data_IF_048471387519
#
_entry.id   IF_048471387519
#
_cell.length_a   1.000
_cell.length_b   1.000
_cell.length_c   1.000
_cell.angle_alpha   90.00
_cell.angle_beta   90.00
_cell.angle_gamma   90.00
#
_symmetry.space_group_name_H-M   'P 1'
#
loop_
_entity.id
_entity.type
_entity.pdbx_description
1 polymer ?
#
# COMPACT_ATOMS: atom_id res chain seq x y z
N UNK A 1 10.02 -3.94 -23.83
CA UNK A 1 9.45 -2.52 -24.05
C UNK A 1 10.79 -1.59 -24.15
N UNK A 2 12.23 -2.10 -24.32
CA UNK A 2 13.25 -1.34 -24.98
C UNK A 2 13.96 -0.50 -23.88
N UNK A 3 13.77 -0.42 -22.77
CA UNK A 3 13.98 0.40 -21.76
C UNK A 3 15.18 0.08 -20.93
N UNK A 4 16.22 -1.42 -21.36
CA UNK A 4 17.07 -2.13 -20.29
C UNK A 4 17.51 -2.82 -21.37
N UNK A 5 19.05 -2.67 -21.87
CA UNK A 5 19.87 -3.69 -22.89
C UNK A 5 19.41 -5.03 -22.14
N UNK A 6 19.05 -6.22 -23.26
CA UNK A 6 19.12 -7.38 -22.47
C UNK A 6 20.19 -7.99 -21.72
N UNK A 7 21.62 -7.31 -21.90
CA UNK A 7 22.75 -7.52 -21.46
C UNK A 7 23.43 -6.96 -19.87
N UNK A 8 22.13 -6.03 -19.27
CA UNK A 8 22.07 -5.53 -18.18
C UNK A 8 21.05 -5.86 -17.23
N UNK A 9 22.13 -6.15 -15.89
CA UNK A 9 21.50 -6.92 -14.56
C UNK A 9 20.50 -5.60 -14.03
N UNK A 10 18.96 -6.15 -14.20
CA UNK A 10 18.07 -5.27 -13.54
C UNK A 10 18.10 -5.35 -11.92
N UNK A 11 18.35 -6.17 -11.27
CA UNK A 11 18.34 -6.36 -9.95
C UNK A 11 18.62 -5.11 -9.24
N UNK A 12 20.16 -4.13 -9.51
CA UNK A 12 20.57 -3.01 -8.85
C UNK A 12 19.42 -1.55 -9.51
N UNK A 13 19.36 -1.79 -10.74
CA UNK A 13 18.28 -0.66 -11.25
C UNK A 13 16.89 -0.74 -10.66
N UNK A 14 16.21 -1.72 -10.22
CA UNK A 14 15.03 -2.41 -9.70
C UNK A 14 15.29 -1.51 -7.92
N UNK A 15 16.69 -1.73 -7.17
CA UNK A 15 16.54 -1.18 -6.02
C UNK A 15 16.87 -0.05 -6.25
N UNK A 16 17.59 1.02 -7.40
CA UNK A 16 18.02 2.47 -7.23
C UNK A 16 16.62 2.87 -7.28
N UNK A 17 15.88 2.85 -8.48
CA UNK A 17 13.99 3.16 -8.62
C UNK A 17 13.41 2.98 -7.16
N UNK A 18 13.57 1.85 -5.90
CA UNK A 18 12.80 1.53 -5.17
C UNK A 18 13.32 2.70 -3.89
N UNK A 19 14.98 2.95 -3.85
CA UNK A 19 15.39 4.14 -3.18
C UNK A 19 15.01 5.22 -3.14
N UNK A 20 14.92 5.62 -5.06
CA UNK A 20 14.87 7.27 -5.10
C UNK A 20 13.23 7.32 -5.25
N UNK A 21 12.13 6.06 -5.79
CA UNK A 21 10.79 6.43 -5.58
C UNK A 21 10.00 6.49 -4.22
N UNK A 22 10.56 6.15 -2.92
CA UNK A 22 10.01 5.81 -0.99
C UNK A 22 9.11 6.93 -1.09
N UNK A 23 9.29 8.05 -1.45
CA UNK A 23 8.94 9.44 -0.57
C UNK A 23 7.62 9.45 -1.59
N UNK A 24 7.59 8.77 -3.33
CA UNK A 24 6.27 8.78 -3.81
C UNK A 24 5.25 7.73 -3.42
N UNK A 25 5.70 6.42 -3.01
CA UNK A 25 4.79 5.75 -2.08
C UNK A 25 4.58 6.22 -0.93
N UNK A 26 5.72 6.46 -0.01
CA UNK A 26 5.21 6.51 1.64
C UNK A 26 4.67 8.10 2.14
N UNK A 27 5.19 9.28 1.16
CA UNK A 27 4.68 10.33 1.70
C UNK A 27 3.03 10.79 1.30
N UNK A 28 2.70 11.77 2.13
CA UNK A 28 1.21 12.12 1.45
C UNK A 28 1.06 12.46 0.46
N UNK A 29 0.23 12.19 -0.62
CA UNK A 29 0.17 12.03 -1.85
C UNK A 29 0.20 13.80 -2.56
N UNK A 30 -0.35 13.87 -1.31
CA UNK A 30 -0.53 15.66 -1.74
C UNK A 30 1.05 16.53 -1.70
N UNK A 31 2.23 15.87 -1.54
CA UNK A 31 3.56 16.41 -1.50
C UNK A 31 4.31 16.06 -2.80
N UNK A 32 3.36 15.31 -3.84
CA UNK A 32 4.38 14.81 -5.04
C UNK A 32 4.20 15.54 -6.10
N UNK A 33 5.12 16.21 -6.37
CA UNK A 33 5.06 17.21 -7.31
C UNK A 33 6.15 16.38 -8.87
N UNK A 34 5.33 16.32 -10.05
CA UNK A 34 5.82 15.61 -10.92
C UNK A 34 7.15 15.54 -11.42
N UNK A 35 7.47 17.09 -11.57
CA UNK A 35 9.12 17.54 -11.18
C UNK A 35 9.90 16.85 -10.91
N UNK A 36 9.45 16.44 -9.51
CA UNK A 36 10.82 15.41 -8.36
C UNK A 36 10.75 14.05 -8.55
N UNK A 37 9.61 13.77 -9.06
CA UNK A 37 9.48 12.65 -9.39
C UNK A 37 10.41 12.06 -10.78
N UNK A 38 10.40 12.84 -12.19
CA UNK A 38 10.79 13.06 -12.91
C UNK A 38 12.26 12.97 -12.77
N UNK A 39 12.70 14.23 -11.91
CA UNK A 39 14.26 14.77 -11.59
C UNK A 39 14.92 13.02 -10.71
N UNK A 40 14.44 12.67 -10.04
CA UNK A 40 15.10 11.52 -9.60
C UNK A 40 14.91 10.17 -10.51
N UNK A 41 14.27 10.20 -11.30
CA UNK A 41 14.35 9.05 -12.34
C UNK A 41 15.36 9.28 -13.20
N UNK A 42 15.44 10.29 -13.40
CA UNK A 42 16.41 11.02 -14.28
C UNK A 42 18.21 10.94 -13.41
N UNK A 43 18.08 11.00 -12.43
CA UNK A 43 19.53 10.86 -11.44
C UNK A 43 19.83 9.12 -11.84
N UNK A 44 18.85 8.06 -11.68
CA UNK A 44 18.70 6.72 -11.49
C UNK A 44 18.97 6.33 -13.23
N UNK A 45 18.19 7.08 -14.11
CA UNK A 45 18.75 6.91 -15.51
C UNK A 45 20.44 7.37 -15.61
N UNK A 46 20.94 8.51 -15.30
CA UNK A 46 22.21 8.74 -15.46
C UNK A 46 23.35 7.65 -14.33
N UNK A 47 23.01 7.38 -13.48
CA UNK A 47 23.37 6.33 -12.74
C UNK A 47 24.31 4.66 -13.10
N UNK A 48 22.59 4.32 -13.54
CA UNK A 48 22.62 2.95 -14.76
C UNK A 48 23.09 3.30 -16.18
N UNK A 49 23.01 3.87 -16.84
CA UNK A 49 23.12 4.20 -18.62
C UNK A 49 21.54 3.26 -18.73
N UNK A 50 20.61 3.58 -18.86
CA UNK A 50 19.44 2.93 -19.27
C UNK A 50 18.59 4.19 -19.76
N UNK A 51 18.11 4.16 -20.91
CA UNK A 51 17.48 5.26 -21.41
C UNK A 51 16.01 5.10 -22.17
N UNK A 52 14.80 6.14 -21.64
CA UNK A 52 13.87 5.76 -21.89
C UNK A 52 13.60 5.63 -23.62
N UNK A 53 12.69 4.97 -24.26
CA UNK A 53 12.04 4.85 -25.34
C UNK A 53 11.52 6.58 -25.64
N UNK A 54 11.82 7.12 -27.21
CA UNK A 54 11.60 8.51 -27.41
C UNK A 54 9.87 8.79 -26.63
N UNK A 55 9.21 7.71 -26.85
CA UNK A 55 7.50 7.62 -26.98
C UNK A 55 7.50 8.36 -25.24
N UNK A 56 7.81 7.43 -24.50
CA UNK A 56 7.57 7.81 -23.25
C UNK A 56 8.35 9.30 -22.79
N UNK A 57 9.35 9.63 -23.07
CA UNK A 57 10.11 11.08 -23.27
C UNK A 57 9.04 11.65 -23.45
N UNK A 58 8.31 11.54 -24.49
CA UNK A 58 6.95 12.77 -25.12
C UNK A 58 6.14 12.73 -23.99
N UNK A 59 5.62 11.76 -23.48
CA UNK A 59 4.76 11.94 -22.39
C UNK A 59 5.19 12.46 -20.88
N UNK A 60 6.37 12.44 -20.54
CA UNK A 60 6.66 12.90 -19.44
C UNK A 60 6.59 14.38 -19.85
N UNK A 61 7.28 14.61 -20.82
CA UNK A 61 7.70 16.11 -21.27
C UNK A 61 6.08 16.68 -21.31
N UNK A 62 4.95 15.97 -21.86
CA UNK A 62 3.70 16.79 -22.10
C UNK A 62 3.11 16.54 -20.87
N UNK A 63 3.48 15.74 -19.95
CA UNK A 63 2.74 15.74 -18.37
C UNK A 63 3.29 17.19 -17.47
N UNK A 64 4.74 17.61 -17.72
CA UNK A 64 5.55 18.62 -17.01
C UNK A 64 5.43 20.09 -17.60
N UNK A 65 4.74 19.92 -18.79
CA UNK A 65 4.45 20.90 -19.24
C UNK A 65 2.93 21.50 -18.88
N UNK A 66 2.04 20.31 -18.70
CA UNK A 66 0.93 20.60 -17.97
C UNK A 66 0.74 21.10 -16.76
N UNK A 67 1.94 20.58 -16.02
CA UNK A 67 1.50 20.27 -14.74
C UNK A 67 2.41 21.88 -14.58
N UNK A 68 3.15 22.10 -15.05
CA UNK A 68 3.52 23.73 -15.01
C UNK A 68 2.73 24.77 -15.53
N UNK A 69 1.42 24.76 -16.48
CA UNK A 69 0.26 25.58 -16.35
C UNK A 69 -0.29 25.52 -15.72
N UNK A 70 -0.81 24.07 -15.11
CA UNK A 70 -1.56 24.29 -14.04
C UNK A 70 -1.18 24.66 -12.59
N UNK A 71 0.16 24.79 -12.23
CA UNK A 71 0.38 25.46 -11.15
C UNK A 71 0.48 27.48 -11.30
N UNK A 72 0.24 27.87 -12.45
CA UNK A 72 0.07 29.29 -12.62
C UNK A 72 -1.71 29.31 -11.55
N UNK A 73 -2.48 28.60 -12.00
CA UNK A 73 -4.06 28.50 -11.58
C UNK A 73 -3.69 27.82 -10.02
N UNK A 74 -3.30 27.23 -9.67
CA UNK A 74 -3.77 26.15 -8.45
C UNK A 74 -2.30 26.01 -8.02
N UNK A 75 -0.96 26.99 -7.09
CA UNK A 75 -0.17 26.33 -6.57
C UNK A 75 -0.38 25.28 -5.74
N UNK A 76 -1.43 24.30 -5.53
CA UNK A 76 -0.83 23.51 -4.54
C UNK A 76 -1.27 21.99 -5.70
N UNK A 77 -1.27 22.48 -6.76
CA UNK A 77 -1.55 21.42 -8.09
C UNK A 77 -0.60 20.39 -8.41
N UNK A 78 -0.82 19.08 -7.96
CA UNK A 78 -0.47 18.16 -8.49
C UNK A 78 -0.82 16.98 -9.12
N UNK A 79 -0.32 16.42 -10.11
CA UNK A 79 -0.58 15.97 -11.39
C UNK A 79 -0.61 14.49 -11.03
N UNK A 80 0.02 13.88 -10.45
CA UNK A 80 0.14 12.79 -9.49
C UNK A 80 -0.89 12.44 -8.64
N UNK A 81 -1.36 13.64 -7.95
CA UNK A 81 -2.29 13.59 -6.34
C UNK A 81 -3.71 13.27 -7.62
N UNK A 82 -4.11 14.07 -8.53
CA UNK A 82 -5.35 14.15 -8.99
C UNK A 82 -5.38 12.42 -10.27
N UNK A 83 -3.91 12.04 -10.37
CA UNK A 83 -4.35 10.92 -11.17
C UNK A 83 -3.86 9.64 -9.98
N UNK A 84 -3.74 9.53 -8.92
CA UNK A 84 -4.23 8.48 -8.07
C UNK A 84 -5.19 7.95 -7.39
N UNK A 85 -6.37 8.31 -7.69
CA UNK A 85 -7.63 7.90 -7.34
C UNK A 85 -7.82 6.33 -8.48
N UNK A 86 -7.35 7.21 -9.84
CA UNK A 86 -7.10 6.20 -11.50
C UNK A 86 -6.75 5.33 -11.30
N UNK A 87 -5.40 5.52 -11.47
CA UNK A 87 -4.65 4.33 -11.02
C UNK A 87 -4.88 3.10 -9.75
N UNK A 88 -4.98 3.51 -8.74
CA UNK A 88 -5.57 2.86 -7.41
C UNK A 88 -7.05 2.13 -7.91
N UNK A 89 -7.65 2.52 -8.31
CA UNK A 89 -8.49 2.01 -8.92
C UNK A 89 -8.50 0.60 -10.26
N UNK A 90 -7.45 1.43 -10.83
CA UNK A 90 -6.80 0.57 -12.05
C UNK A 90 -6.02 -0.67 -11.55
N UNK A 91 -5.36 -0.57 -10.65
CA UNK A 91 -4.65 -1.83 -10.09
C UNK A 91 -5.60 -2.56 -9.35
N UNK A 92 -6.56 -2.39 -8.74
CA UNK A 92 -7.18 -3.09 -7.94
C UNK A 92 -8.48 -3.92 -9.01
N UNK A 93 -8.90 -3.35 -10.29
CA UNK A 93 -9.51 -3.45 -11.11
C UNK A 93 -8.93 -4.31 -12.70
N UNK A 94 -7.88 -4.37 -12.89
CA UNK A 94 -7.40 -4.30 -13.89
C UNK A 94 -7.27 -6.32 -14.13
N UNK A 95 -7.53 -7.45 -14.77
CA UNK A 95 -7.12 -8.30 -14.74
C UNK A 95 -5.54 -8.96 -15.38
N UNK A 96 -4.81 -7.70 -15.81
CA UNK A 96 -3.26 -7.83 -16.87
C UNK A 96 -2.42 -8.38 -15.73
N UNK A 97 -1.84 -9.58 -15.48
CA UNK A 97 -1.19 -10.16 -14.84
C UNK A 97 0.24 -9.39 -14.45
N UNK A 98 0.44 -8.54 -14.96
CA UNK A 98 1.41 -7.51 -14.97
C UNK A 98 0.99 -6.46 -14.02
N UNK A 99 -0.43 -5.61 -14.26
CA UNK A 99 -0.94 -5.21 -13.05
C UNK A 99 -1.00 -6.01 -11.60
N UNK A 100 -1.18 -7.35 -11.89
CA UNK A 100 -1.62 -8.01 -10.48
C UNK A 100 -0.59 -7.96 -10.09
N UNK A 101 0.75 -8.51 -10.68
CA UNK A 101 1.90 -8.85 -10.17
C UNK A 101 2.93 -7.24 -9.40
N UNK A 102 2.15 -6.02 -9.93
CA UNK A 102 2.61 -4.61 -9.32
C UNK A 102 1.43 -4.72 -8.32
N UNK A 103 0.64 -4.87 -8.17
CA UNK A 103 -0.04 -4.67 -6.92
C UNK A 103 0.09 -5.53 -5.94
N UNK A 104 0.82 -6.70 -6.49
CA UNK A 104 1.21 -7.51 -5.12
C UNK A 104 2.68 -6.95 -4.47
N UNK A 105 3.66 -6.69 -5.57
CA UNK A 105 4.57 -6.29 -4.88
C UNK A 105 4.10 -4.72 -4.59
N UNK A 106 3.28 -4.09 -4.32
CA UNK A 106 3.27 -2.91 -3.33
C UNK A 106 2.90 -3.41 -2.12
N UNK A 107 1.68 -4.43 -2.25
CA UNK A 107 0.91 -4.64 -0.63
C UNK A 107 1.80 -5.41 -0.07
N UNK A 108 2.73 -6.49 -0.56
CA UNK A 108 3.56 -7.63 0.12
C UNK A 108 4.53 -7.33 0.18
N UNK A 109 5.75 -7.05 1.58
CA UNK A 109 6.99 -6.99 1.59
C UNK A 109 7.41 -8.48 2.59
N UNK A 110 8.47 -9.01 1.33
CA UNK A 110 8.69 -9.72 2.29
C UNK A 110 7.55 -10.98 3.02
N UNK A 111 6.91 -11.37 2.09
CA UNK A 111 5.76 -12.00 3.06
C UNK A 111 4.98 -11.73 3.69
N UNK A 112 5.07 -10.32 4.24
CA UNK A 112 4.05 -9.66 5.26
C UNK A 112 3.06 -9.01 4.27
N UNK A 113 2.37 -8.58 4.89
CA UNK A 113 0.95 -7.89 4.15
C UNK A 113 1.52 -6.44 4.75
N UNK A 114 1.01 -5.44 4.02
CA UNK A 114 1.36 -4.48 4.51
C UNK A 114 -0.07 -3.77 4.13
N UNK A 115 -1.33 -3.57 5.32
CA UNK A 115 -2.46 -3.51 5.67
C UNK A 115 -2.17 -1.65 5.18
N UNK A 116 -1.62 -0.77 5.96
CA UNK A 116 -1.19 0.42 5.69
C UNK A 116 -1.80 0.84 3.86
N UNK A 117 -1.35 0.27 3.23
CA UNK A 117 -0.81 0.09 1.98
C UNK A 117 -2.22 -0.20 1.08
N UNK A 118 -2.61 -1.43 1.43
CA UNK A 118 -4.31 -1.75 1.25
C UNK A 118 -5.10 -0.80 1.11
N UNK A 119 -5.28 -0.24 2.22
CA UNK A 119 -6.48 0.77 2.95
C UNK A 119 -6.10 2.21 2.33
N UNK A 120 -4.83 2.13 2.19
CA UNK A 120 -4.78 3.74 0.96
C UNK A 120 -4.86 3.08 -0.66
N UNK A 121 -4.81 2.29 -0.63
CA UNK A 121 -5.30 1.88 -2.14
C UNK A 121 -6.39 1.86 -2.40
N UNK A 122 -7.67 0.90 -1.44
CA UNK A 122 -9.24 0.97 -1.68
C UNK A 122 -9.37 2.37 -0.72
N UNK A 123 -9.01 3.27 -0.01
CA UNK A 123 -10.09 4.28 0.29
C UNK A 123 -9.53 5.65 -0.86
N UNK A 124 -8.18 5.60 -1.66
CA UNK A 124 -7.95 6.59 -3.13
C UNK A 124 -8.76 5.63 -4.09
N UNK A 125 -9.45 4.38 -4.22
CA UNK A 125 -9.89 4.28 -5.33
C UNK A 125 -11.40 4.22 -5.13
N UNK A 126 -12.13 4.41 -3.93
CA UNK A 126 -13.63 4.72 -3.71
C UNK A 126 -13.43 6.01 -3.73
N UNK A 127 -13.24 6.69 -3.82
CA UNK A 127 -13.48 8.33 -4.12
C UNK A 127 -13.49 8.26 -5.94
N UNK A 128 -13.55 7.49 -6.86
CA UNK A 128 -13.64 7.90 -7.92
C UNK A 128 -15.08 7.13 -8.68
N UNK A 129 -15.64 7.41 -9.73
CA UNK A 129 -17.06 7.35 -9.83
C UNK A 129 -17.13 6.08 -10.82
N UNK A 130 -15.73 5.80 -11.16
CA UNK A 130 -16.07 4.37 -11.73
C UNK A 130 -15.61 2.76 -10.94
N UNK A 131 -15.38 3.87 -9.58
CA UNK A 131 -15.14 2.03 -9.09
C UNK A 131 -15.83 1.49 -8.34
N UNK A 132 -16.19 -0.04 -9.28
CA UNK A 132 -17.07 -0.64 -8.53
C UNK A 132 -16.65 -2.00 -7.45
N UNK A 133 -16.88 -1.48 -6.31
CA UNK A 133 -15.96 -2.47 -5.12
C UNK A 133 -16.33 -3.86 -5.16
N UNK A 134 -17.46 -4.16 -5.80
CA UNK A 134 -17.97 -5.53 -5.66
C UNK A 134 -16.60 -6.35 -6.48
N UNK A 135 -16.87 -5.88 -8.24
CA UNK A 135 -15.98 -6.36 -8.94
C UNK A 135 -14.80 -6.07 -8.50
N UNK A 136 -13.60 -4.81 -7.44
CA UNK A 136 -12.57 -5.17 -7.09
C UNK A 136 -12.52 -6.49 -6.16
N UNK A 137 -13.56 -6.52 -5.05
CA UNK A 137 -13.41 -7.91 -4.28
C UNK A 137 -13.32 -9.31 -4.93
N UNK A 138 -14.39 -9.39 -6.01
CA UNK A 138 -14.22 -10.51 -6.78
C UNK A 138 -12.98 -10.86 -7.12
N UNK A 139 -12.88 -9.78 -8.36
CA UNK A 139 -10.83 -10.03 -8.92
C UNK A 139 -10.04 -10.33 -7.83
N UNK A 140 -10.14 -9.74 -6.76
CA UNK A 140 -8.91 -10.17 -5.32
C UNK A 140 -9.24 -11.39 -5.01
N UNK A 141 -10.54 -11.83 -5.03
CA UNK A 141 -10.85 -13.11 -4.36
C UNK A 141 -10.75 -14.37 -5.75
N UNK A 142 -10.71 -13.89 -6.97
CA UNK A 142 -10.55 -14.61 -7.91
C UNK A 142 -9.05 -15.15 -8.37
N UNK A 143 -8.14 -13.94 -7.82
CA UNK A 143 -6.72 -14.21 -7.93
C UNK A 143 -6.64 -14.71 -7.06
N UNK A 144 -6.85 -14.63 -5.28
CA UNK A 144 -6.23 -15.42 -4.50
C UNK A 144 -6.62 -16.83 -4.53
N UNK A 145 -7.90 -17.15 -5.12
CA UNK A 145 -7.92 -18.36 -5.44
C UNK A 145 -7.67 -19.22 -6.84
N UNK A 146 -6.70 -18.20 -7.28
CA UNK A 146 -6.24 -18.90 -8.64
C UNK A 146 -5.01 -19.77 -8.44
N UNK A 147 -4.15 -20.71 -8.87
CA UNK A 147 -2.72 -21.00 -8.45
C UNK A 147 -1.99 -20.13 -8.26
N UNK A 148 -1.94 -19.39 -9.35
CA UNK A 148 -0.88 -17.92 -9.15
C UNK A 148 -1.14 -17.06 -7.43
N UNK A 149 -2.57 -17.07 -7.05
CA UNK A 149 -2.19 -16.36 -5.90
C UNK A 149 -2.28 -17.23 -4.52
N UNK A 150 -1.77 -18.53 -4.93
CA UNK A 150 -1.47 -19.40 -3.93
C UNK A 150 -0.81 -19.10 -2.24
N UNK A 151 0.61 -18.61 -2.74
CA UNK A 151 1.36 -18.18 -1.73
C UNK A 151 0.89 -16.48 -0.99
N UNK A 152 -0.39 -15.98 -1.87
CA UNK A 152 -0.61 -14.94 -1.29
C UNK A 152 -1.50 -15.42 -0.40
N UNK A 153 -2.43 -16.12 -0.49
CA UNK A 153 -3.70 -16.86 0.30
C UNK A 153 -2.73 -17.53 1.55
N UNK A 154 -1.52 -18.32 1.53
CA UNK A 154 -1.03 -18.80 2.51
C UNK A 154 -0.38 -17.68 3.58
N UNK A 155 -0.18 -16.51 3.36
CA UNK A 155 0.33 -15.49 4.21
C UNK A 155 -0.69 -14.70 4.56
N UNK A 156 -1.59 -14.65 3.92
CA UNK A 156 -3.18 -13.91 4.42
C UNK A 156 -3.39 -15.02 5.80
N UNK A 157 -3.88 -16.30 5.14
CA UNK A 157 -4.29 -17.13 6.47
C UNK A 157 -3.36 -17.24 7.64
N UNK A 158 -2.04 -17.40 7.50
CA UNK A 158 -1.36 -17.13 8.46
C UNK A 158 -1.52 -16.25 9.67
N UNK A 159 -1.61 -14.70 8.68
CA UNK A 159 -1.75 -13.24 9.30
C UNK A 159 -3.32 -13.60 9.79
N UNK A 160 -4.24 -13.77 9.59
CA UNK A 160 -5.47 -14.12 10.14
C UNK A 160 -5.37 -15.16 11.40
N UNK A 161 -4.88 -15.96 11.30
CA UNK A 161 -4.37 -17.34 12.37
C UNK A 161 -4.36 -16.68 13.26
N UNK A 162 -2.89 -15.81 13.26
CA UNK A 162 -2.02 -15.12 14.28
C UNK A 162 -2.74 -14.37 14.71
N UNK A 163 -3.77 -13.15 14.21
CA UNK A 163 -4.20 -12.39 14.66
C UNK A 163 -5.70 -12.48 15.51
N UNK A 164 -5.76 -13.96 15.22
CA UNK A 164 -7.23 -14.61 15.97
C UNK A 164 -6.55 -15.44 17.05
N UNK A 165 -5.34 -15.63 17.23
CA UNK A 165 -4.87 -16.67 18.16
C UNK A 165 -4.39 -15.45 19.05
N UNK A 166 -4.12 -14.31 19.06
CA UNK A 166 -4.24 -13.00 19.75
C UNK A 166 -4.94 -12.85 20.35
N UNK A 167 -6.20 -12.25 20.17
CA UNK A 167 -7.50 -12.27 20.38
C UNK A 167 -8.27 -13.22 21.42
N UNK A 168 -7.63 -14.50 21.03
CA UNK A 168 -8.26 -15.55 21.63
C UNK A 168 -7.61 -15.54 23.25
N UNK A 169 -6.02 -15.02 22.77
CA UNK A 169 -5.86 -15.46 24.10
C UNK A 169 -5.68 -14.33 25.11
N UNK A 170 -5.96 -12.94 24.48
CA UNK A 170 -6.59 -12.17 24.88
C UNK A 170 -8.31 -11.63 25.88
N UNK A 171 -8.97 -12.84 25.35
CA UNK A 171 -10.20 -12.67 25.81
C UNK A 171 -10.20 -13.66 26.32
N UNK A 172 -9.78 -14.77 26.57
CA UNK A 172 -9.37 -16.06 27.58
C UNK A 172 -8.45 -14.86 28.80
N UNK A 173 -7.79 -15.37 28.21
CA UNK A 173 -7.53 -14.34 29.56
C UNK A 173 -8.18 -12.95 30.80
N UNK A 174 -8.76 -12.17 29.82
CA UNK A 174 -9.72 -11.57 30.44
C UNK A 174 -10.99 -12.58 31.18
N UNK A 175 -11.49 -13.77 30.51
CA UNK A 175 -12.87 -14.51 31.07
C UNK A 175 -11.83 -15.31 32.33
N UNK A 176 -10.73 -15.37 32.04
CA UNK A 176 -9.94 -16.06 33.29
C UNK A 176 -9.57 -15.02 34.83
N UNK A 177 -9.20 -13.83 34.66
CA UNK A 177 -9.11 -12.58 35.50
C UNK A 177 -10.54 -12.63 36.19
N UNK A 178 -11.70 -12.39 35.03
CA UNK A 178 -13.12 -12.36 35.55
C UNK A 178 -13.33 -13.26 36.69
N UNK A 179 -12.99 -14.62 36.20
CA UNK A 179 -13.45 -15.74 37.16
C UNK A 179 -12.72 -15.88 38.36
N UNK A 180 -11.39 -15.77 38.07
CA UNK A 180 -10.19 -15.69 39.58
C UNK A 180 -10.52 -14.63 40.42
N UNK A 181 -11.16 -13.28 39.75
CA UNK A 181 -11.74 -12.16 40.41
C UNK A 181 -13.10 -12.35 41.43
N UNK A 182 -14.44 -13.13 40.54
CA UNK A 182 -15.42 -13.26 41.31
C UNK A 182 -14.95 -14.43 42.36
N UNK A 183 -14.20 -15.64 42.18
CA UNK A 183 -13.99 -16.66 43.07
C UNK A 183 -13.26 -15.71 44.64
N UNK A 184 -12.85 -14.11 44.34
CA UNK A 184 -12.02 -13.56 45.30
C UNK A 184 -12.72 -12.60 46.01
N UNK A 185 -14.21 -12.07 45.46
CA UNK A 185 -15.23 -11.48 45.83
C UNK A 185 -15.12 -9.97 46.17
N UNK A 186 -14.34 -9.60 44.95
CA UNK A 186 -14.14 -7.97 44.76
C UNK A 186 -15.53 -7.49 43.50
N UNK A 187 -15.99 -6.13 44.02
CA UNK A 187 -16.75 -5.64 43.11
C UNK A 187 -16.15 -5.25 41.62
N UNK A 188 -16.93 -5.63 40.74
CA UNK A 188 -16.70 -5.50 39.10
C UNK A 188 -16.58 -4.08 38.42
N UNK A 189 -16.84 -2.92 39.24
CA UNK A 189 -17.24 -1.85 38.56
C UNK A 189 -15.64 -1.05 38.51
N UNK A 190 -14.65 -1.58 39.62
CA UNK A 190 -13.35 -0.67 39.22
C UNK A 190 -12.16 -1.43 38.47
N UNK A 191 -12.90 -2.80 37.47
CA UNK A 191 -12.21 -3.10 36.87
C UNK A 191 -12.05 -2.48 35.45
N UNK A 192 -13.73 -2.57 35.16
CA UNK A 192 -13.83 -1.83 33.91
C UNK A 192 -13.02 -0.34 33.65
N UNK A 193 -13.27 0.43 34.60
CA UNK A 193 -12.32 1.66 34.13
C UNK A 193 -11.09 1.31 33.92
N UNK A 194 -10.68 0.19 35.10
CA UNK A 194 -8.96 0.05 34.74
C UNK A 194 -8.32 -1.06 33.42
N UNK A 195 -9.21 -1.77 33.11
CA UNK A 195 -8.85 -2.66 31.64
C UNK A 195 -9.13 -2.17 30.76
N UNK A 196 -10.08 -0.52 30.72
CA UNK A 196 -9.86 0.44 29.70
C UNK A 196 -8.75 1.00 29.09
N UNK A 197 -8.01 1.63 30.29
CA UNK A 197 -6.95 2.61 30.32
C UNK A 197 -5.87 1.18 29.92
N UNK A 198 -5.59 0.84 30.29
CA UNK A 198 -4.53 -0.91 30.23
C UNK A 198 -4.74 -0.83 28.19
N UNK A 199 -6.19 -1.51 27.99
CA UNK A 199 -6.07 -1.46 26.36
C UNK A 199 -5.64 0.00 25.36
N UNK A 200 -6.24 1.16 26.39
CA UNK A 200 -5.40 2.25 25.42
C UNK A 200 -4.04 2.59 25.42
N UNK A 201 -3.20 2.13 26.71
CA UNK A 201 -2.10 2.23 26.69
C UNK A 201 -1.26 1.17 25.60
N UNK A 202 -1.73 -0.26 25.31
CA UNK A 202 -1.38 -1.05 24.79
C UNK A 202 -1.27 -0.74 23.22
N UNK A 203 -2.16 0.17 22.81
CA UNK A 203 -2.80 1.08 21.34
C UNK A 203 -1.38 2.08 20.86
N UNK A 204 -0.84 2.71 21.93
CA UNK A 204 -0.08 3.65 21.65
C UNK A 204 0.98 3.39 21.74
N UNK A 205 1.67 1.97 21.45
CA UNK A 205 3.17 1.54 21.70
C UNK A 205 3.66 1.04 20.24
N UNK A 206 2.69 0.98 19.03
CA UNK A 206 2.67 0.94 17.82
C UNK A 206 2.70 2.09 17.13
N UNK A 207 3.38 2.92 16.92
CA UNK A 207 3.96 4.41 16.60
C UNK A 207 4.90 3.80 15.55
#
# INVERSE_FOLDING_TARGET
LGFVPEEVETAPIALALESALPNVLNASVSQLNFKSVVDKLGDVMYKYRFSLPPFYIAIIRCLGVLEGVALQVDSDFAIIKSAYPFIASRLLTDRSPQLQSALMALIFNEGRLRWDRLEALLSSAAGTSDYDAVDAIEQIADYLLSPIGEPLLMALTEEVVETLDLLGAETAAYIYALAAQIASGTPVTEVVEGLGAAAAAGAGNLR
#
